data_IF_324350634950
#
_entry.id   IF_324350634950
#
_cell.length_a   1.000
_cell.length_b   1.000
_cell.length_c   1.000
_cell.angle_alpha   90.00
_cell.angle_beta   90.00
_cell.angle_gamma   90.00
#
_symmetry.space_group_name_H-M   'P 1'
#
loop_
_entity.id
_entity.type
_entity.pdbx_description
1 polymer ?
#
# COMPACT_ATOMS: atom_id res chain seq x y z
N UNK A 1 0.57 32.88 -4.70
CA UNK A 1 0.84 31.50 -4.36
C UNK A 1 2.15 30.64 -5.27
N UNK A 2 2.26 31.07 -6.51
CA UNK A 2 3.78 30.37 -6.90
C UNK A 2 5.19 30.87 -6.44
N UNK A 3 4.84 31.87 -5.33
CA UNK A 3 6.31 32.50 -5.01
C UNK A 3 6.63 31.80 -3.44
N UNK A 4 5.72 30.73 -3.02
CA UNK A 4 6.40 29.94 -1.50
C UNK A 4 6.50 28.69 -2.06
N UNK A 5 5.98 27.76 -3.19
CA UNK A 5 6.51 25.97 -3.29
C UNK A 5 8.27 26.13 -3.60
N UNK A 6 8.51 26.86 -4.52
CA UNK A 6 10.33 27.22 -4.57
C UNK A 6 10.83 26.80 -3.53
N UNK A 7 10.97 27.77 -2.32
CA UNK A 7 12.24 27.75 -1.29
C UNK A 7 11.47 26.49 -0.06
N UNK A 8 10.12 26.53 -0.42
CA UNK A 8 9.84 25.15 0.75
C UNK A 8 10.14 23.66 0.07
N UNK A 9 10.45 23.37 -1.17
CA UNK A 9 10.95 22.14 -1.90
C UNK A 9 12.05 21.94 -1.52
N UNK A 10 13.08 23.56 -1.57
CA UNK A 10 14.30 23.40 -1.63
C UNK A 10 14.71 23.16 0.12
N UNK A 11 14.37 23.86 0.60
CA UNK A 11 14.22 23.75 2.50
C UNK A 11 14.00 22.17 2.59
N UNK A 12 12.83 21.39 2.08
CA UNK A 12 13.06 19.68 1.76
C UNK A 12 13.69 18.84 1.81
N UNK A 13 14.33 19.44 0.74
CA UNK A 13 15.46 18.67 -0.04
C UNK A 13 16.64 18.94 0.72
N UNK A 14 17.01 19.80 1.17
CA UNK A 14 18.70 19.87 2.39
C UNK A 14 18.15 19.72 3.16
N UNK A 15 16.89 18.83 3.63
CA UNK A 15 16.87 18.13 5.33
C UNK A 15 16.46 16.82 5.20
N UNK A 16 16.23 16.30 3.44
CA UNK A 16 16.67 14.82 3.25
C UNK A 16 17.80 14.48 2.59
N UNK A 17 18.58 15.19 2.44
CA UNK A 17 20.33 15.25 1.98
C UNK A 17 21.48 14.71 2.69
N UNK A 18 20.90 15.14 4.72
CA UNK A 18 22.06 15.07 5.73
C UNK A 18 21.83 13.44 6.13
N UNK A 19 20.71 12.99 5.78
CA UNK A 19 20.32 11.34 6.05
C UNK A 19 21.26 10.38 6.12
N UNK A 20 21.59 9.50 7.09
CA UNK A 20 22.84 8.46 6.99
C UNK A 20 21.84 7.77 5.90
N UNK A 21 22.53 6.42 5.62
CA UNK A 21 22.15 5.66 4.40
C UNK A 21 21.41 4.58 5.50
N UNK A 22 20.22 3.85 5.36
CA UNK A 22 19.41 3.27 5.89
C UNK A 22 18.61 1.84 5.08
N UNK A 23 18.88 0.21 5.54
CA UNK A 23 18.61 -0.19 4.72
C UNK A 23 17.55 -0.47 4.34
N UNK A 24 16.15 -0.70 3.47
CA UNK A 24 15.02 -1.20 3.73
C UNK A 24 14.74 -2.59 3.67
N UNK A 25 15.63 -3.14 4.23
CA UNK A 25 15.01 -4.79 4.85
C UNK A 25 16.17 -4.82 6.02
N UNK A 26 16.33 -5.85 6.82
CA UNK A 26 17.50 -6.35 7.08
C UNK A 26 18.24 -7.04 6.93
N UNK A 27 19.54 -6.53 6.73
CA UNK A 27 21.01 -7.23 5.57
C UNK A 27 21.63 -7.73 6.90
N UNK A 28 22.05 -8.70 6.44
CA UNK A 28 22.88 -9.23 7.37
C UNK A 28 24.23 -8.73 7.70
N UNK A 29 24.70 -7.90 8.44
CA UNK A 29 26.11 -7.58 8.71
C UNK A 29 27.25 -7.85 8.58
N UNK A 30 27.08 -8.99 9.74
CA UNK A 30 27.79 -10.20 10.47
C UNK A 30 27.56 -11.20 10.81
N UNK A 31 28.36 -12.27 10.72
CA UNK A 31 28.37 -13.57 10.84
C UNK A 31 29.08 -14.05 11.65
N UNK A 32 29.19 -14.97 12.99
CA UNK A 32 30.42 -15.44 13.82
C UNK A 32 29.87 -17.17 14.04
N UNK A 33 30.09 -17.88 13.43
CA UNK A 33 31.98 -17.77 12.55
C UNK A 33 31.23 -17.01 11.31
N UNK A 34 32.50 -15.99 10.67
CA UNK A 34 32.43 -15.59 9.30
C UNK A 34 31.43 -16.49 8.59
N UNK A 35 30.81 -15.75 7.38
CA UNK A 35 30.11 -16.67 5.77
C UNK A 35 31.67 -16.84 5.59
N UNK A 36 31.37 -17.90 4.65
CA UNK A 36 32.27 -18.79 4.46
C UNK A 36 33.82 -18.99 4.67
N UNK A 37 33.59 -18.93 6.50
CA UNK A 37 34.35 -18.74 7.06
C UNK A 37 34.96 -20.15 7.02
N UNK A 38 36.42 -20.59 7.83
CA UNK A 38 37.07 -21.85 8.67
C UNK A 38 36.91 -21.93 10.03
N UNK A 39 36.52 -22.52 11.10
CA UNK A 39 37.18 -22.67 12.17
C UNK A 39 37.80 -24.05 12.81
N UNK A 40 38.65 -23.87 13.71
CA UNK A 40 39.63 -24.95 13.66
C UNK A 40 38.51 -26.06 14.71
N UNK A 41 37.76 -25.34 15.50
CA UNK A 41 36.58 -26.35 16.31
C UNK A 41 35.02 -25.63 16.05
N UNK A 42 34.60 -27.01 16.97
CA UNK A 42 33.56 -26.79 16.73
C UNK A 42 32.70 -25.38 17.72
N UNK A 43 32.24 -24.34 17.27
CA UNK A 43 31.97 -23.08 17.76
C UNK A 43 30.34 -23.78 18.70
N UNK A 44 30.15 -23.56 19.80
CA UNK A 44 28.95 -23.32 20.74
C UNK A 44 27.94 -22.77 20.10
N UNK A 45 28.36 -21.71 19.17
CA UNK A 45 27.15 -21.14 18.83
C UNK A 45 27.46 -19.99 17.34
N UNK A 46 26.11 -20.00 16.75
CA UNK A 46 26.37 -19.11 15.83
C UNK A 46 25.67 -17.96 16.47
N UNK A 47 26.52 -16.82 15.84
CA UNK A 47 25.75 -15.39 15.98
C UNK A 47 25.56 -14.42 14.42
N UNK A 48 24.26 -14.22 14.53
CA UNK A 48 23.95 -13.56 13.47
C UNK A 48 23.51 -11.78 14.00
N UNK A 49 24.30 -10.81 12.95
CA UNK A 49 23.87 -9.62 13.41
C UNK A 49 23.43 -8.84 12.08
N UNK A 50 22.02 -8.36 12.40
CA UNK A 50 21.40 -7.38 11.19
C UNK A 50 21.68 -5.86 11.11
N UNK A 51 21.40 -5.00 10.25
CA UNK A 51 21.23 -3.72 10.22
C UNK A 51 20.22 -3.14 10.76
N UNK A 52 19.32 -4.21 11.46
CA UNK A 52 18.12 -3.50 12.51
C UNK A 52 17.38 -4.78 12.99
N UNK A 53 16.65 -4.07 14.03
CA UNK A 53 15.55 -5.26 14.74
C UNK A 53 15.04 -6.53 14.22
N UNK A 54 14.97 -7.59 14.23
CA UNK A 54 14.43 -8.58 13.21
C UNK A 54 13.68 -9.34 14.40
N UNK A 55 12.25 -9.98 14.24
CA UNK A 55 11.68 -11.27 15.43
C UNK A 55 11.84 -12.57 14.26
N UNK A 56 11.56 -13.53 15.05
CA UNK A 56 11.44 -15.17 14.76
C UNK A 56 10.26 -15.68 14.96
N UNK A 57 9.53 -15.85 13.90
CA UNK A 57 8.18 -16.55 14.39
C UNK A 57 8.36 -17.79 14.87
N UNK A 58 9.36 -18.42 14.71
CA UNK A 58 9.56 -20.11 15.20
C UNK A 58 11.25 -20.10 15.52
N UNK A 59 11.38 -20.84 16.53
CA UNK A 59 12.92 -21.23 16.72
C UNK A 59 13.62 -21.92 15.49
N UNK A 60 12.66 -22.51 14.91
CA UNK A 60 12.95 -23.40 13.84
C UNK A 60 13.60 -22.85 12.56
N UNK A 61 13.04 -21.41 12.41
CA UNK A 61 13.34 -20.38 11.28
C UNK A 61 14.36 -19.50 11.06
N UNK A 62 15.53 -20.13 11.98
CA UNK A 62 16.84 -19.77 12.07
C UNK A 62 17.97 -21.48 12.64
N UNK A 63 18.28 -22.10 11.93
CA UNK A 63 18.89 -23.02 12.55
C UNK A 63 19.98 -23.84 11.33
N UNK A 64 21.19 -24.36 11.97
CA UNK A 64 22.08 -24.99 11.37
C UNK A 64 21.88 -26.20 11.17
N UNK A 65 22.32 -26.56 9.39
CA UNK A 65 22.37 -28.24 9.50
C UNK A 65 23.89 -28.45 8.81
N UNK A 66 23.93 -29.44 8.54
CA UNK A 66 24.97 -30.47 8.21
C UNK A 66 24.42 -30.47 6.67
N UNK A 67 25.83 -31.18 6.27
CA UNK A 67 26.22 -31.28 4.37
C UNK A 67 24.64 -32.09 4.30
N UNK A 68 24.15 -32.96 4.97
CA UNK A 68 23.09 -33.63 4.76
C UNK A 68 21.86 -32.90 5.07
N UNK A 69 21.91 -31.86 5.30
CA UNK A 69 20.69 -30.87 5.64
C UNK A 69 20.16 -31.60 7.41
N UNK A 70 20.69 -32.20 7.48
CA UNK A 70 20.16 -32.64 9.35
C UNK A 70 20.63 -31.20 10.04
N UNK A 71 19.24 -31.01 10.80
CA UNK A 71 19.41 -30.27 11.89
C UNK A 71 20.38 -30.39 12.85
N UNK A 72 21.89 -29.35 13.15
CA UNK A 72 22.50 -29.47 14.35
C UNK A 72 22.78 -28.91 15.33
N UNK A 73 21.64 -27.54 15.18
CA UNK A 73 21.25 -26.66 15.92
C UNK A 73 20.26 -27.13 17.53
N UNK A 74 20.36 -26.40 18.65
CA UNK A 74 19.88 -27.36 19.80
C UNK A 74 18.97 -25.68 20.05
N UNK A 75 17.70 -25.85 20.46
CA UNK A 75 16.50 -25.24 20.34
C UNK A 75 16.31 -24.34 19.22
N UNK A 76 16.76 -24.09 18.46
CA UNK A 76 16.93 -22.99 17.12
C UNK A 76 17.34 -21.78 17.88
N UNK A 77 16.92 -20.47 16.49
CA UNK A 77 17.23 -18.91 17.08
C UNK A 77 16.49 -18.85 17.78
N UNK A 78 17.38 -17.79 18.13
CA UNK A 78 16.37 -16.64 19.13
C UNK A 78 17.44 -15.16 19.40
N UNK A 79 16.48 -14.35 19.11
CA UNK A 79 16.95 -12.45 19.37
C UNK A 79 17.60 -12.98 20.88
N UNK A 80 18.72 -11.73 20.41
CA UNK A 80 19.75 -11.39 21.88
C UNK A 80 18.62 -10.05 23.20
N UNK A 81 18.72 -11.02 24.25
CA UNK A 81 17.84 -9.70 25.01
C UNK A 81 18.06 -8.91 24.98
N UNK A 82 19.81 -8.48 24.72
CA UNK A 82 20.33 -6.92 24.74
C UNK A 82 20.27 -6.21 23.78
N UNK A 83 20.04 -7.08 22.31
CA UNK A 83 20.00 -6.14 20.93
C UNK A 83 19.02 -6.92 19.85
N UNK A 84 18.26 -6.71 20.00
CA UNK A 84 17.19 -7.65 18.93
C UNK A 84 17.11 -7.22 17.39
N UNK A 85 18.37 -6.74 17.29
CA UNK A 85 19.10 -6.89 15.80
C UNK A 85 20.38 -8.05 15.61
N UNK A 86 20.56 -8.70 16.93
CA UNK A 86 21.39 -10.06 17.10
C UNK A 86 20.30 -11.41 17.00
N UNK A 87 20.51 -12.85 16.43
CA UNK A 87 20.41 -13.67 16.56
C UNK A 87 21.47 -15.01 16.96
N UNK A 88 20.75 -15.21 17.72
CA UNK A 88 21.87 -16.18 18.47
C UNK A 88 21.02 -17.74 18.37
N UNK A 89 22.23 -18.67 17.81
CA UNK A 89 21.93 -20.43 17.54
C UNK A 89 22.82 -20.79 18.15
N UNK A 90 22.24 -21.84 19.38
CA UNK A 90 23.24 -23.03 19.96
C UNK A 90 23.33 -24.15 19.09
N UNK A 91 24.49 -24.40 19.16
CA UNK A 91 24.89 -25.67 18.58
C UNK A 91 25.28 -26.95 19.85
N UNK A 92 24.88 -28.01 18.82
CA UNK A 92 25.13 -29.47 19.60
C UNK A 92 26.97 -29.63 19.57
N UNK A 93 27.26 -30.01 20.59
CA UNK A 93 28.43 -29.87 21.18
C UNK A 93 29.48 -31.01 19.86
N UNK A 94 30.61 -30.93 20.18
CA UNK A 94 31.32 -31.85 19.13
C UNK A 94 31.15 -32.18 18.33
N UNK A 95 30.45 -30.58 16.74
CA UNK A 95 30.67 -31.03 15.80
C UNK A 95 31.11 -31.75 14.75
N UNK A 96 31.50 -32.67 13.95
CA UNK A 96 32.51 -33.22 13.48
C UNK A 96 32.81 -31.89 12.43
N UNK A 97 34.21 -32.39 11.92
CA UNK A 97 34.78 -31.91 10.87
C UNK A 97 33.83 -31.75 9.37
N UNK A 98 33.35 -30.49 8.84
CA UNK A 98 32.53 -30.48 7.73
C UNK A 98 32.01 -29.32 7.60
N UNK A 99 31.40 -29.11 6.26
CA UNK A 99 30.86 -28.10 6.21
C UNK A 99 29.07 -27.83 6.27
N UNK A 100 28.90 -26.68 7.25
CA UNK A 100 28.07 -26.45 7.72
C UNK A 100 27.06 -25.18 7.32
N UNK A 101 25.45 -24.95 7.28
CA UNK A 101 24.88 -24.24 7.01
C UNK A 101 23.79 -23.52 7.59
N UNK A 102 24.35 -22.03 7.98
CA UNK A 102 23.40 -21.28 8.94
C UNK A 102 22.37 -20.90 8.08
N UNK A 103 20.71 -21.54 8.34
CA UNK A 103 19.80 -20.51 7.64
C UNK A 103 18.64 -20.06 8.23
N UNK A 104 18.42 -18.85 7.32
CA UNK A 104 17.78 -17.55 8.45
C UNK A 104 16.59 -17.35 7.71
N UNK A 105 15.28 -17.77 8.49
CA UNK A 105 14.17 -16.26 7.80
C UNK A 105 13.50 -15.70 9.26
N UNK A 106 13.39 -14.37 8.44
CA UNK A 106 13.54 -13.55 9.79
C UNK A 106 12.37 -12.59 9.28
N UNK A 107 11.99 -11.60 9.83
CA UNK A 107 10.98 -10.77 9.54
C UNK A 107 11.53 -9.46 10.26
N UNK A 108 11.34 -8.50 9.05
CA UNK A 108 12.23 -7.02 8.92
C UNK A 108 11.54 -6.11 10.13
N UNK A 109 12.56 -4.99 10.58
CA UNK A 109 11.32 -3.57 11.29
C UNK A 109 10.25 -3.51 10.40
N UNK A 110 10.66 -3.37 9.07
CA UNK A 110 8.94 -2.94 8.38
C UNK A 110 7.88 -3.67 7.84
N UNK A 111 8.81 -5.27 8.48
CA UNK A 111 7.49 -6.26 8.21
C UNK A 111 7.26 -7.31 7.16
N UNK A 112 9.01 -6.98 6.17
CA UNK A 112 9.17 -8.18 5.05
C UNK A 112 9.46 -9.25 5.69
N UNK A 113 9.62 -10.41 5.22
CA UNK A 113 10.07 -11.35 5.48
C UNK A 113 11.63 -11.81 4.57
N UNK A 114 12.87 -12.13 5.06
CA UNK A 114 13.79 -12.24 4.46
C UNK A 114 14.46 -13.30 4.64
N UNK A 115 14.88 -13.85 3.77
CA UNK A 115 15.59 -15.41 3.73
C UNK A 115 17.11 -15.32 3.22
N UNK A 116 17.43 -16.19 4.38
CA UNK A 116 19.13 -16.21 3.28
C UNK A 116 19.94 -17.70 4.32
N UNK A 117 20.95 -17.51 3.97
CA UNK A 117 21.99 -18.26 4.38
C UNK A 117 23.62 -18.09 4.74
N UNK A 118 23.90 -18.13 5.45
CA UNK A 118 25.57 -18.46 5.39
C UNK A 118 26.54 -20.24 5.54
N UNK A 119 27.59 -19.93 5.40
CA UNK A 119 28.19 -21.00 5.36
C UNK A 119 29.31 -20.95 6.17
N UNK A 120 29.93 -22.21 7.07
CA UNK A 120 31.30 -22.50 7.65
C UNK A 120 31.61 -23.69 7.43
N UNK A 121 32.83 -23.79 7.95
CA UNK A 121 33.51 -25.30 7.86
C UNK A 121 34.33 -25.26 8.98
N UNK A 122 34.55 -26.64 9.99
CA UNK A 122 34.91 -27.12 11.18
C UNK A 122 36.04 -27.80 10.64
N UNK A 123 37.38 -27.91 11.64
CA UNK A 123 38.55 -29.00 11.91
C UNK A 123 38.56 -29.32 9.98
N UNK A 124 39.28 -28.13 9.26
CA UNK A 124 40.11 -28.11 7.82
C UNK A 124 38.75 -29.01 6.99
N UNK A 125 37.72 -28.82 7.14
CA UNK A 125 37.11 -29.42 6.14
C UNK A 125 36.63 -28.61 4.81
N UNK A 126 36.36 -28.71 3.71
CA UNK A 126 36.09 -28.11 2.30
C UNK A 126 34.62 -27.51 2.66
N UNK A 127 34.65 -26.40 2.10
CA UNK A 127 33.06 -25.51 2.48
C UNK A 127 32.69 -26.10 0.99
N UNK A 128 31.41 -26.30 1.11
CA UNK A 128 30.27 -26.95 0.43
C UNK A 128 29.24 -26.10 0.12
N UNK A 129 28.29 -25.93 -0.91
CA UNK A 129 26.90 -25.06 -0.89
C UNK A 129 26.17 -24.99 -0.07
N UNK A 130 25.80 -23.65 0.21
CA UNK A 130 24.73 -23.78 0.73
C UNK A 130 23.65 -24.77 1.17
N UNK A 131 23.01 -25.33 1.84
CA UNK A 131 22.07 -26.57 2.37
C UNK A 131 20.71 -25.44 2.54
N UNK A 132 20.18 -25.26 1.45
CA UNK A 132 18.54 -24.68 2.14
C UNK A 132 17.55 -24.91 2.51
N UNK A 133 17.28 -26.15 2.19
CA UNK A 133 15.86 -27.16 2.21
C UNK A 133 14.54 -26.30 1.86
N UNK A 134 13.52 -26.01 2.64
CA UNK A 134 12.39 -25.36 2.40
C UNK A 134 12.80 -24.23 2.45
N UNK A 135 13.92 -23.42 3.02
CA UNK A 135 13.87 -21.78 2.89
C UNK A 135 12.64 -21.08 1.68
N UNK A 136 13.35 -22.09 0.58
CA UNK A 136 12.83 -21.45 -0.74
C UNK A 136 10.55 -21.73 -1.16
N UNK A 137 10.18 -22.69 0.35
CA UNK A 137 8.92 -23.49 0.22
C UNK A 137 7.99 -21.56 0.42
N UNK A 138 7.03 -21.94 -0.02
CA UNK A 138 6.05 -20.60 -0.36
C UNK A 138 6.16 -18.96 -1.18
N UNK A 139 5.21 -18.63 -1.22
CA UNK A 139 5.50 -17.31 -1.86
C UNK A 139 6.30 -16.09 -1.74
N UNK A 140 6.96 -15.56 -1.74
CA UNK A 140 7.68 -14.55 -2.04
C UNK A 140 6.79 -13.40 -1.81
N UNK A 141 7.75 -12.15 -1.20
CA UNK A 141 7.09 -11.15 -1.00
C UNK A 141 6.49 -10.51 -2.44
N UNK A 142 7.15 -10.48 -3.41
CA UNK A 142 6.93 -10.35 -4.84
C UNK A 142 6.09 -10.86 -5.92
N UNK A 143 5.64 -12.35 -4.68
CA UNK A 143 4.65 -12.97 -5.84
C UNK A 143 3.06 -12.63 -6.24
N UNK A 144 2.60 -13.16 -7.16
CA UNK A 144 1.33 -12.89 -7.62
C UNK A 144 0.30 -12.99 -6.55
N UNK A 145 0.65 -13.41 -5.36
CA UNK A 145 -0.49 -13.68 -4.47
C UNK A 145 -0.36 -12.24 -3.83
N UNK A 146 0.88 -12.04 -3.19
CA UNK A 146 1.04 -10.56 -2.41
C UNK A 146 0.31 -9.20 -3.04
N UNK A 147 0.83 -9.46 -4.47
CA UNK A 147 0.46 -8.45 -5.20
C UNK A 147 -1.05 -8.00 -5.56
N UNK A 148 -1.53 -9.08 -5.33
CA UNK A 148 -3.35 -9.24 -5.83
C UNK A 148 -3.75 -8.99 -4.42
N UNK A 149 -3.34 -9.67 -3.47
CA UNK A 149 -3.85 -9.15 -1.80
C UNK A 149 -3.46 -7.97 -1.34
N UNK A 150 -2.51 -7.23 -2.13
CA UNK A 150 -2.02 -6.03 -1.30
C UNK A 150 -3.19 -4.86 -2.78
N UNK A 151 -3.19 -5.25 -3.87
CA UNK A 151 -3.99 -4.44 -4.93
C UNK A 151 -5.33 -4.60 -4.36
N UNK A 152 -5.94 -5.82 -3.98
CA UNK A 152 -7.57 -5.52 -3.11
C UNK A 152 -7.56 -4.52 -2.03
N UNK A 153 -6.46 -4.61 -1.41
CA UNK A 153 -6.90 -4.04 -0.13
C UNK A 153 -6.44 -2.05 -0.26
N UNK A 154 -5.55 -1.89 -0.90
CA UNK A 154 -5.85 -0.65 -1.93
C UNK A 154 -6.49 -0.17 -2.55
N UNK A 155 -7.24 -0.98 -3.54
CA UNK A 155 -8.46 -0.68 -4.48
C UNK A 155 -9.55 -0.54 -2.74
N UNK A 156 -9.95 -1.28 -2.14
CA UNK A 156 -10.51 -1.22 -0.99
C UNK A 156 -10.68 0.09 -0.76
N UNK A 157 -9.73 0.07 0.07
CA UNK A 157 -9.60 1.22 1.06
C UNK A 157 -9.42 2.26 0.65
N UNK A 158 -8.52 2.48 -0.55
CA UNK A 158 -8.71 3.87 -1.42
C UNK A 158 -9.74 4.32 -1.85
N UNK A 159 -10.62 3.36 -2.74
CA UNK A 159 -11.47 3.65 -3.53
C UNK A 159 -12.84 4.34 -2.71
N UNK A 160 -12.70 3.35 -1.27
CA UNK A 160 -13.65 4.25 -0.47
C UNK A 160 -13.86 5.26 0.20
N UNK A 161 -12.33 5.95 0.39
CA UNK A 161 -12.00 7.37 0.34
C UNK A 161 -12.05 7.94 -0.22
N UNK A 162 -11.90 7.64 -1.63
CA UNK A 162 -12.36 8.04 -2.87
C UNK A 162 -13.44 8.73 -2.77
N UNK A 163 -14.74 8.05 -3.10
CA UNK A 163 -16.10 8.14 -2.65
C UNK A 163 -16.32 8.87 -1.69
N UNK A 164 -15.94 8.97 -0.68
CA UNK A 164 -16.35 10.16 0.60
C UNK A 164 -15.80 11.26 0.07
N UNK A 165 -14.69 10.95 -0.34
CA UNK A 165 -13.70 12.54 -1.05
C UNK A 165 -14.81 13.19 -2.19
N UNK A 166 -15.29 12.59 -3.25
CA UNK A 166 -16.17 12.53 -4.00
C UNK A 166 -17.24 13.21 -4.27
N UNK A 167 -18.08 12.45 -2.93
CA UNK A 167 -19.32 12.75 -2.35
C UNK A 167 -19.34 13.77 -1.63
N UNK A 168 -18.14 14.74 -1.17
CA UNK A 168 -18.09 15.65 0.06
C UNK A 168 -17.24 16.91 -0.62
N UNK A 169 -16.52 16.58 -1.91
CA UNK A 169 -15.57 17.95 -2.38
C UNK A 169 -15.99 18.32 -4.03
N UNK A 170 -16.48 17.16 -4.41
CA UNK A 170 -17.29 17.06 -6.09
C UNK A 170 -19.12 17.35 -6.33
N UNK A 171 -19.60 16.04 -5.47
CA UNK A 171 -20.98 16.08 -6.30
C UNK A 171 -21.75 16.72 -5.02
N UNK A 172 -21.43 17.04 -3.69
CA UNK A 172 -22.61 17.59 -3.09
C UNK A 172 -22.01 19.40 -3.26
N UNK A 173 -21.27 20.24 -3.43
CA UNK A 173 -21.07 21.33 -3.91
C UNK A 173 -21.43 21.47 -5.77
N UNK A 174 -21.28 20.71 -6.57
CA UNK A 174 -21.38 20.48 -7.76
C UNK A 174 -23.23 20.81 -8.10
N UNK A 175 -23.90 19.71 -7.03
CA UNK A 175 -25.25 20.26 -6.40
C UNK A 175 -26.07 21.34 -6.14
N UNK A 176 -25.26 21.83 -5.37
CA UNK A 176 -25.20 23.29 -4.90
C UNK A 176 -26.33 24.20 -6.30
N UNK A 177 -25.61 23.97 -6.93
CA UNK A 177 -26.02 24.95 -8.91
C UNK A 177 -27.11 24.00 -9.55
N UNK A 178 -27.96 23.66 -8.65
CA UNK A 178 -29.09 22.21 -8.75
C UNK A 178 -30.33 23.48 -9.94
N UNK A 179 -29.86 24.99 -9.78
CA UNK A 179 -30.60 25.90 -10.19
C UNK A 179 -31.28 25.53 -11.79
N UNK A 180 -30.15 24.61 -12.98
CA UNK A 180 -30.47 24.07 -13.79
C UNK A 180 -30.98 23.17 -14.16
N UNK A 181 -31.35 22.30 -12.42
CA UNK A 181 -31.90 20.91 -13.30
C UNK A 181 -33.61 20.90 -12.87
N UNK A 182 -34.18 20.19 -13.46
CA UNK A 182 -35.66 19.88 -13.37
C UNK A 182 -36.31 19.58 -11.45
N UNK A 183 -37.41 19.73 -11.22
CA UNK A 183 -37.07 19.22 -9.78
C UNK A 183 -37.54 17.99 -9.89
N UNK A 184 -38.23 17.50 -10.75
CA UNK A 184 -38.49 15.59 -10.89
C UNK A 184 -37.07 15.11 -11.00
N UNK A 185 -36.23 15.83 -12.31
CA UNK A 185 -34.94 14.90 -12.41
C UNK A 185 -33.78 15.47 -11.17
N UNK A 186 -34.52 16.12 -10.38
CA UNK A 186 -33.29 17.05 -9.16
C UNK A 186 -33.67 15.68 -8.10
N UNK A 187 -34.72 15.07 -7.20
CA UNK A 187 -34.88 14.02 -6.56
C UNK A 187 -34.43 12.95 -7.00
N UNK A 188 -34.77 12.23 -8.36
CA UNK A 188 -33.85 11.27 -8.67
C UNK A 188 -32.71 11.32 -8.87
N UNK A 189 -31.66 12.00 -9.56
CA UNK A 189 -30.48 12.17 -9.07
C UNK A 189 -30.11 12.33 -8.05
N UNK A 190 -30.73 12.84 -6.82
CA UNK A 190 -29.95 12.80 -5.38
C UNK A 190 -30.51 10.99 -4.87
N UNK A 191 -31.65 10.77 -5.02
CA UNK A 191 -31.87 9.22 -4.57
C UNK A 191 -31.19 8.34 -5.47
N UNK A 192 -30.90 8.75 -6.09
CA UNK A 192 -29.88 7.67 -7.83
C UNK A 192 -28.58 7.77 -6.96
N UNK A 193 -27.91 8.90 -6.71
CA UNK A 193 -26.28 9.07 -6.31
C UNK A 193 -26.21 8.61 -4.90
N UNK A 194 -27.16 9.02 -3.72
CA UNK A 194 -27.19 8.40 -2.40
C UNK A 194 -26.96 7.03 -2.39
N UNK A 195 -27.81 6.08 -2.98
CA UNK A 195 -27.90 4.82 -3.08
C UNK A 195 -27.15 4.07 -3.93
N UNK A 196 -26.22 4.41 -5.45
CA UNK A 196 -25.07 4.25 -5.48
C UNK A 196 -23.89 4.46 -5.10
N UNK A 197 -24.21 5.54 -3.77
CA UNK A 197 -22.77 5.95 -3.02
C UNK A 197 -22.78 4.66 -2.11
N UNK A 198 -24.10 4.27 -1.51
CA UNK A 198 -23.70 3.46 -0.70
C UNK A 198 -23.81 1.92 -0.66
N UNK A 199 -24.06 1.40 -2.37
CA UNK A 199 -23.86 0.56 -2.49
C UNK A 199 -22.19 0.25 -3.32
N UNK A 200 -22.12 1.20 -3.81
CA UNK A 200 -20.30 1.59 -4.05
C UNK A 200 -19.57 1.45 -2.80
N UNK A 201 -19.67 1.84 -1.92
CA UNK A 201 -19.26 2.43 -0.67
C UNK A 201 -19.19 1.04 0.08
N UNK A 202 -19.92 0.50 0.17
CA UNK A 202 -20.03 -1.20 0.97
C UNK A 202 -19.22 -2.23 0.10
N UNK A 203 -19.35 -2.42 -1.13
CA UNK A 203 -18.95 -3.30 -2.18
C UNK A 203 -17.06 -2.89 -1.90
N UNK A 204 -16.63 -1.89 -1.75
CA UNK A 204 -15.42 -1.11 -1.48
C UNK A 204 -15.19 -1.66 -0.11
N UNK A 205 -15.56 -1.36 0.75
CA UNK A 205 -15.34 -2.06 2.30
C UNK A 205 -15.37 -3.35 2.15
N UNK A 206 -15.88 -4.28 1.46
CA UNK A 206 -15.94 -5.46 1.53
C UNK A 206 -14.75 -5.80 0.73
N UNK A 207 -13.95 -5.47 -0.47
CA UNK A 207 -13.08 -5.59 -1.51
C UNK A 207 -12.38 -5.17 -0.05
N UNK A 208 -12.18 -4.08 0.66
CA UNK A 208 -11.26 -3.81 1.65
C UNK A 208 -10.82 -4.84 2.53
N UNK A 209 -11.83 -5.45 3.08
CA UNK A 209 -11.96 -6.08 4.30
C UNK A 209 -10.95 -7.52 3.35
N UNK A 210 -11.84 -8.32 2.26
CA UNK A 210 -11.17 -9.45 1.47
C UNK A 210 -9.89 -9.23 1.08
N UNK A 211 -9.05 -7.44 0.78
CA UNK A 211 -7.79 -7.60 0.64
C UNK A 211 -6.77 -7.94 1.85
N UNK A 212 -7.21 -7.12 2.92
CA UNK A 212 -7.35 -6.79 4.36
C UNK A 212 -6.31 -8.88 4.63
N UNK A 213 -7.64 -9.49 4.75
CA UNK A 213 -7.33 -10.93 4.91
C UNK A 213 -6.43 -11.78 4.18
N UNK A 214 -6.63 -11.41 2.63
CA UNK A 214 -5.55 -11.98 1.59
C UNK A 214 -4.31 -11.57 2.00
N UNK A 215 -3.91 -10.26 3.12
CA UNK A 215 -2.94 -10.09 2.75
C UNK A 215 -2.14 -10.86 4.08
N UNK A 216 -2.86 -11.05 5.59
CA UNK A 216 -2.63 -11.36 6.60
C UNK A 216 -2.27 -13.39 6.10
N UNK A 217 -3.11 -13.91 4.99
CA UNK A 217 -2.82 -15.54 4.94
C UNK A 217 -1.86 -15.52 3.82
N UNK A 218 -1.20 -14.32 2.85
CA UNK A 218 -0.15 -14.60 1.82
C UNK A 218 0.97 -14.44 3.05
N UNK A 219 1.19 -13.19 4.23
CA UNK A 219 2.41 -13.07 4.81
C UNK A 219 2.07 -14.20 5.86
N UNK A 220 1.09 -15.20 6.23
CA UNK A 220 1.57 -16.32 6.71
C UNK A 220 1.95 -17.33 5.65
N UNK A 221 1.85 -17.53 4.75
CA UNK A 221 2.57 -18.32 3.74
C UNK A 221 3.96 -18.06 3.79
N UNK A 222 4.27 -16.87 3.33
CA UNK A 222 5.94 -16.53 3.14
C UNK A 222 6.21 -16.80 4.42
N UNK A 223 5.96 -15.95 5.56
CA UNK A 223 6.54 -16.59 6.64
C UNK A 223 6.64 -18.04 7.60
N UNK A 224 5.90 -18.43 7.12
CA UNK A 224 6.24 -20.45 7.37
C UNK A 224 6.61 -21.38 6.54
N UNK A 225 7.00 -20.49 5.29
CA UNK A 225 7.20 -20.97 4.16
C UNK A 225 6.57 -22.19 3.55
N UNK A 226 5.09 -21.80 3.48
CA UNK A 226 3.94 -22.95 3.07
C UNK A 226 2.98 -22.08 1.85
N UNK A 227 2.75 -23.11 1.49
CA UNK A 227 1.93 -22.84 -0.15
C UNK A 227 0.49 -21.82 0.74
N UNK A 228 -0.20 -20.81 0.11
CA UNK A 228 -1.03 -19.91 -0.30
C UNK A 228 -2.71 -20.60 0.80
N UNK A 229 -2.79 -21.78 -0.02
CA UNK A 229 -3.81 -23.18 0.49
C UNK A 229 -3.46 -23.12 2.02
N UNK A 230 -1.93 -23.75 1.89
CA UNK A 230 -1.77 -24.76 3.05
C UNK A 230 -1.59 -23.43 4.23
N UNK A 231 -1.54 -22.25 3.99
CA UNK A 231 -1.45 -21.24 5.40
C UNK A 231 -3.03 -20.75 6.10
N UNK A 232 -3.56 -20.92 4.25
CA UNK A 232 -5.28 -20.27 4.64
C UNK A 232 -6.14 -21.59 5.90
N UNK A 233 -5.57 -22.98 5.54
CA UNK A 233 -5.88 -23.92 6.53
C UNK A 233 -5.28 -24.28 7.47
N UNK A 234 -4.13 -23.38 7.96
CA UNK A 234 -3.58 -23.56 9.51
C UNK A 234 -3.77 -22.32 10.48
N UNK A 235 -5.37 -21.93 11.43
CA UNK A 235 -5.59 -21.53 11.73
C UNK A 235 -4.00 -21.01 13.25
N UNK A 236 -3.41 -21.82 13.28
CA UNK A 236 -2.56 -21.74 14.38
C UNK A 236 -1.49 -20.65 13.88
N UNK A 237 -1.14 -20.84 12.25
CA UNK A 237 -0.27 -20.53 11.67
C UNK A 237 -0.44 -18.64 11.59
N UNK A 238 -1.84 -18.74 11.10
CA UNK A 238 -2.83 -17.28 10.66
C UNK A 238 -2.34 -16.95 12.23
N UNK A 239 -2.88 -17.47 13.42
CA UNK A 239 -2.98 -16.86 14.73
C UNK A 239 -1.55 -16.17 15.13
N UNK A 240 -0.81 -17.08 15.23
CA UNK A 240 0.69 -16.92 15.26
C UNK A 240 1.36 -15.04 14.81
N UNK A 241 1.63 -15.31 13.44
CA UNK A 241 1.49 -13.84 12.68
C UNK A 241 0.68 -12.74 13.05
N UNK A 242 -0.83 -13.18 13.01
CA UNK A 242 -1.75 -11.86 13.53
C UNK A 242 -1.68 -11.64 14.93
N UNK A 243 -1.10 -12.58 16.27
CA UNK A 243 -0.11 -11.81 17.46
C UNK A 243 0.57 -11.82 17.99
N UNK A 244 1.25 -12.47 17.52
CA UNK A 244 3.26 -12.53 17.97
C UNK A 244 3.49 -11.53 17.36
N UNK A 245 3.74 -11.21 16.08
CA UNK A 245 4.51 -9.81 14.80
C UNK A 245 3.83 -8.36 15.26
N UNK A 246 4.65 -7.50 15.02
CA UNK A 246 4.74 -6.47 14.73
C UNK A 246 3.35 -5.79 13.38
N UNK A 247 3.57 -6.75 12.53
CA UNK A 247 2.60 -6.91 11.37
C UNK A 247 1.30 -7.11 11.86
N UNK A 248 1.02 -8.47 12.80
CA UNK A 248 -0.08 -8.56 13.64
C UNK A 248 -0.92 -6.99 14.31
N UNK A 249 -0.01 -6.57 15.14
CA UNK A 249 -0.65 -5.49 15.68
C UNK A 249 -1.08 -4.45 15.10
N UNK A 250 -0.65 -3.93 13.86
CA UNK A 250 -1.18 -2.91 13.24
C UNK A 250 -1.94 -3.54 12.24
N UNK A 251 -2.21 -4.82 12.33
CA UNK A 251 -3.43 -5.35 11.32
C UNK A 251 -4.79 -5.57 12.24
N UNK A 252 -4.41 -5.46 13.55
CA UNK A 252 -5.32 -5.65 14.43
C UNK A 252 -6.02 -4.27 14.67
N UNK A 253 -5.39 -3.34 14.57
CA UNK A 253 -5.43 -1.87 14.52
C UNK A 253 -6.60 -1.10 13.98
N UNK A 254 -5.73 -2.00 12.66
CA UNK A 254 -6.87 -1.75 11.17
C UNK A 254 -8.04 -2.34 11.15
N UNK A 255 -8.17 -3.39 11.51
CA UNK A 255 -9.61 -4.48 12.00
C UNK A 255 -10.07 -3.79 12.53
N UNK A 256 -10.10 -3.13 13.94
CA UNK A 256 -10.55 -2.32 14.40
C UNK A 256 -11.13 -1.25 14.01
N UNK A 257 -10.22 0.13 13.20
CA UNK A 257 -10.94 0.82 12.66
C UNK A 257 -11.74 0.77 11.30
N UNK A 258 -11.62 -0.34 10.75
CA UNK A 258 -12.72 -0.78 9.56
C UNK A 258 -13.78 -1.28 10.51
N UNK A 259 -13.69 -1.97 11.69
CA UNK A 259 -14.89 -1.87 12.33
C UNK A 259 -15.87 -0.88 13.14
N UNK A 260 -14.95 -0.22 13.55
CA UNK A 260 -15.39 1.27 13.64
C UNK A 260 -16.11 1.91 12.38
N UNK A 261 -15.56 1.97 11.66
CA UNK A 261 -15.85 2.63 10.17
C UNK A 261 -17.01 1.80 9.64
N UNK A 262 -17.63 0.89 9.55
CA UNK A 262 -19.12 -0.35 9.32
C UNK A 262 -19.81 0.09 10.28
N UNK A 263 -19.57 0.60 11.46
CA UNK A 263 -20.48 1.03 12.44
C UNK A 263 -20.84 2.42 12.43
N UNK A 264 -20.06 3.37 12.12
CA UNK A 264 -20.18 4.69 11.37
C UNK A 264 -21.17 4.82 10.21
N UNK A 265 -20.31 4.09 9.40
CA UNK A 265 -21.59 3.93 7.47
C UNK A 265 -22.55 3.63 7.99
N UNK A 266 -23.09 2.74 8.40
CA UNK A 266 -24.38 1.47 9.17
C UNK A 266 -25.01 2.69 9.66
N UNK A 267 -24.85 3.62 10.70
CA UNK A 267 -25.59 4.31 11.29
C UNK A 267 -25.94 5.44 9.99
N UNK A 268 -24.93 5.73 9.53
CA UNK A 268 -25.39 7.40 8.36
C UNK A 268 -26.47 6.94 7.34
N UNK A 269 -25.98 5.26 7.01
CA UNK A 269 -26.58 4.73 6.18
C UNK A 269 -28.47 4.57 6.52
N UNK A 270 -28.52 4.31 7.73
CA UNK A 270 -30.07 4.10 8.12
C UNK A 270 -30.73 5.50 8.66
N UNK A 271 -29.72 6.01 8.90
CA UNK A 271 -29.85 7.48 9.38
C UNK A 271 -30.18 8.61 8.10
N UNK A 272 -29.76 8.11 7.07
CA UNK A 272 -29.82 8.82 5.58
C UNK A 272 -30.89 8.59 5.12
N UNK A 273 -32.19 9.65 5.20
CA UNK A 273 -33.56 9.73 4.80
C UNK A 273 -33.74 9.28 2.90
N UNK A 274 -34.81 8.60 2.62
CA UNK A 274 -34.95 8.78 1.31
C UNK A 274 -36.10 10.00 0.72
N UNK A 275 -36.39 10.54 1.97
CA UNK A 275 -37.52 11.32 1.49
C UNK A 275 -37.20 12.85 2.09
N UNK A 276 -36.23 13.09 2.74
CA UNK A 276 -36.24 14.66 3.20
C UNK A 276 -35.40 15.75 2.50
N UNK A 277 -35.19 14.82 1.06
CA UNK A 277 -34.54 15.96 0.44
C UNK A 277 -35.60 16.65 -0.79
N UNK A 278 -36.87 16.39 -0.06
CA UNK A 278 -38.47 17.43 -0.92
C UNK A 278 -38.73 18.36 0.32
N UNK A 279 -37.78 18.22 1.80
CA UNK A 279 -38.85 19.38 2.27
C UNK A 279 -37.81 20.62 2.74
N UNK A 280 -37.18 20.63 2.41
CA UNK A 280 -35.81 21.78 2.32
C UNK A 280 -35.37 21.83 4.31
N UNK A 281 -36.05 21.09 5.21
CA UNK A 281 -35.66 21.19 6.05
C UNK A 281 -34.44 20.92 6.32
N UNK A 282 -33.66 21.66 7.40
CA UNK A 282 -31.92 21.70 7.60
C UNK A 282 -31.59 20.74 8.07
N UNK A 283 -30.71 19.91 7.97
CA UNK A 283 -30.14 18.77 8.17
C UNK A 283 -29.94 19.12 9.43
N UNK A 284 -30.29 18.13 10.86
CA UNK A 284 -29.70 18.61 12.24
C UNK A 284 -27.97 18.79 12.56
N UNK A 285 -28.07 19.71 12.82
CA UNK A 285 -26.53 20.08 13.30
C UNK A 285 -25.94 19.34 13.85
N UNK A 286 -24.68 18.11 13.20
CA UNK A 286 -24.40 17.27 13.82
C UNK A 286 -23.76 15.92 12.85
N UNK A 287 -24.53 15.96 11.70
CA UNK A 287 -24.38 15.15 10.46
C UNK A 287 -22.93 15.30 9.89
N UNK A 288 -22.66 16.48 10.05
CA UNK A 288 -21.63 17.00 9.19
C UNK A 288 -20.11 16.41 9.62
N UNK A 289 -20.13 15.67 11.04
CA UNK A 289 -18.93 15.22 11.01
C UNK A 289 -18.52 13.45 11.00
N UNK A 290 -19.62 12.97 10.87
CA UNK A 290 -19.31 11.40 10.47
C UNK A 290 -18.98 10.99 8.97
N UNK A 291 -18.85 11.58 7.91
CA UNK A 291 -17.91 10.96 6.62
C UNK A 291 -16.62 11.99 7.36
N UNK A 292 -15.76 12.69 7.92
CA UNK A 292 -15.04 13.51 8.28
C UNK A 292 -14.05 12.15 9.29
N UNK A 293 -14.97 11.49 10.22
CA UNK A 293 -14.79 10.17 10.76
C UNK A 293 -14.44 9.42 10.07
N UNK A 294 -15.13 8.79 9.35
CA UNK A 294 -15.27 7.43 8.20
C UNK A 294 -13.86 7.96 7.27
N UNK A 295 -13.80 9.18 6.80
CA UNK A 295 -12.78 9.42 6.43
C UNK A 295 -11.04 9.81 6.84
N UNK A 296 -11.05 9.93 8.25
CA UNK A 296 -9.77 9.91 8.86
C UNK A 296 -9.98 8.25 9.36
N UNK A 297 -10.91 7.40 10.18
CA UNK A 297 -10.80 6.21 9.66
C UNK A 297 -9.66 5.28 8.60
N UNK A 298 -10.36 5.57 7.29
CA UNK A 298 -9.86 5.30 6.04
C UNK A 298 -8.37 5.63 5.92
N UNK A 299 -8.31 6.97 6.45
CA UNK A 299 -7.07 7.66 6.01
C UNK A 299 -5.90 7.11 7.22
N UNK A 300 -7.05 7.10 8.20
CA UNK A 300 -5.64 5.80 9.89
C UNK A 300 -5.16 4.63 8.85
N UNK A 301 -5.86 4.01 8.37
CA UNK A 301 -5.34 2.42 8.20
C UNK A 301 -4.43 2.72 6.89
N UNK A 302 -4.36 3.76 6.09
CA UNK A 302 -3.59 4.29 4.80
C UNK A 302 -1.81 4.29 5.53
N UNK A 303 -2.00 5.12 6.80
CA UNK A 303 -0.80 5.39 7.44
C UNK A 303 -0.14 4.69 7.88
N UNK A 304 -1.37 3.15 8.44
CA UNK A 304 -0.42 2.20 9.11
C UNK A 304 -0.27 1.28 7.93
N UNK A 305 -0.83 1.27 6.79
CA UNK A 305 -0.04 0.44 5.80
C UNK A 305 1.41 1.39 5.47
N UNK A 306 1.28 2.42 5.01
CA UNK A 306 2.83 3.27 5.38
C UNK A 306 4.06 3.04 6.21
N UNK A 307 3.43 3.00 7.35
CA UNK A 307 3.93 2.51 8.58
C UNK A 307 4.80 1.06 8.49
N UNK A 308 4.24 -0.01 7.85
CA UNK A 308 4.97 -1.24 7.46
C UNK A 308 5.59 -1.39 6.27
N UNK A 309 6.16 -0.34 5.89
CA UNK A 309 6.83 -0.67 4.53
C UNK A 309 8.10 0.35 4.70
N UNK A 310 9.02 0.34 3.51
CA UNK A 310 10.49 1.00 3.33
C UNK A 310 10.37 2.30 4.49
N UNK A 311 9.58 3.21 4.20
CA UNK A 311 9.17 4.96 4.57
C UNK A 311 9.44 4.72 6.55
N UNK A 312 9.29 3.52 7.25
CA UNK A 312 9.17 3.22 8.72
C UNK A 312 10.71 2.85 9.00
N UNK A 313 11.57 2.52 7.78
CA UNK A 313 12.60 2.37 8.71
C UNK A 313 13.82 3.72 7.71
N UNK A 314 12.83 4.22 6.74
CA UNK A 314 13.99 5.61 6.33
C UNK A 314 14.09 6.16 7.12
N UNK A 315 15.56 7.13 7.06
CA UNK A 315 15.92 8.15 7.75
C UNK A 315 15.15 9.12 7.92
N UNK A 316 14.34 9.86 9.18
CA UNK A 316 13.66 10.52 9.16
C UNK A 316 12.37 10.12 9.12
N UNK A 317 12.03 9.04 9.60
CA UNK A 317 10.75 7.95 9.46
C UNK A 317 9.47 8.22 9.63
N UNK A 318 9.27 9.52 10.55
CA UNK A 318 7.77 10.27 10.29
C UNK A 318 7.53 10.99 9.53
N UNK A 319 8.52 11.55 8.71
CA UNK A 319 8.48 12.28 7.64
C UNK A 319 8.12 11.42 6.21
N UNK A 320 8.85 10.31 6.28
CA UNK A 320 8.95 9.56 5.27
C UNK A 320 7.67 8.69 5.60
N UNK A 321 7.40 8.50 6.40
CA UNK A 321 5.99 7.62 6.45
C UNK A 321 4.88 8.72 6.39
N UNK A 322 4.68 9.63 6.62
CA UNK A 322 3.77 11.32 5.89
C UNK A 322 4.17 11.29 4.79
N UNK A 323 5.10 11.45 4.10
CA UNK A 323 5.17 11.28 2.48
C UNK A 323 4.38 10.26 1.82
N UNK A 324 4.67 9.08 1.93
CA UNK A 324 4.14 7.90 1.57
C UNK A 324 2.66 7.86 2.02
N UNK A 325 2.12 8.21 3.00
CA UNK A 325 0.87 8.43 3.42
C UNK A 325 0.07 9.46 2.77
N UNK A 326 0.84 10.42 2.20
CA UNK A 326 0.09 11.46 1.08
C UNK A 326 0.20 11.25 -0.04
N UNK A 327 1.32 10.63 -0.75
CA UNK A 327 1.04 9.97 -2.05
C UNK A 327 0.25 9.38 -2.10
N UNK A 328 -0.18 8.32 -0.93
CA UNK A 328 -0.78 6.98 -1.18
C UNK A 328 -2.27 7.66 -1.40
N UNK A 329 -2.72 8.17 -0.26
CA UNK A 329 -4.05 9.16 -0.09
C UNK A 329 -4.65 10.21 -1.50
N UNK A 330 -3.63 10.47 -2.22
CA UNK A 330 -3.16 11.48 -3.46
C UNK A 330 -3.78 10.41 -4.53
N UNK A 331 -3.24 9.13 -4.30
CA UNK A 331 -3.63 8.17 -5.68
C UNK A 331 -5.05 7.70 -5.71
N UNK A 332 -5.24 7.77 -4.48
CA UNK A 332 -6.80 7.28 -4.04
C UNK A 332 -7.98 8.14 -4.58
N UNK A 333 -7.38 9.29 -4.21
CA UNK A 333 -8.45 10.14 -4.27
C UNK A 333 -8.53 10.59 -5.93
N UNK A 334 -7.51 10.84 -6.76
CA UNK A 334 -6.97 10.85 -7.66
C UNK A 334 -8.13 9.28 -9.08
N UNK A 335 -7.70 8.08 -8.41
CA UNK A 335 -7.90 7.40 -9.39
C UNK A 335 -9.34 6.69 -8.81
N UNK A 336 -9.88 6.49 -7.68
CA UNK A 336 -10.93 6.42 -6.86
C UNK A 336 -12.21 7.65 -7.40
N UNK A 337 -11.77 8.76 -7.65
CA UNK A 337 -12.83 10.04 -8.09
C UNK A 337 -12.68 9.57 -9.36
N UNK A 338 -11.74 9.51 -9.89
CA UNK A 338 -12.03 9.00 -11.96
C UNK A 338 -12.71 8.25 -12.30
N UNK A 339 -12.71 7.06 -11.53
CA UNK A 339 -13.73 5.71 -11.49
C UNK A 339 -15.45 6.40 -11.09
N UNK A 340 -15.72 7.08 -9.91
CA UNK A 340 -16.69 8.05 -10.05
C UNK A 340 -17.11 8.79 -10.63
N UNK A 341 -16.54 9.64 -11.58
CA UNK A 341 -16.83 10.65 -12.55
C UNK A 341 -17.39 10.02 -13.41
N UNK A 342 -16.51 9.30 -14.24
CA UNK A 342 -16.85 8.25 -14.96
C UNK A 342 -17.98 7.47 -15.32
N UNK A 343 -18.75 6.73 -13.74
CA UNK A 343 -19.48 6.24 -13.57
C UNK A 343 -20.65 7.27 -13.94
N UNK A 344 -20.28 8.60 -13.22
CA UNK A 344 -21.61 9.76 -13.23
C UNK A 344 -21.48 10.29 -14.15
N UNK A 345 -20.89 10.48 -15.27
CA UNK A 345 -20.99 11.00 -16.68
C UNK A 345 -21.50 9.72 -17.61
N UNK A 346 -21.50 8.51 -17.04
CA UNK A 346 -21.78 7.55 -17.89
C UNK A 346 -23.45 7.26 -17.66
N UNK A 347 -23.98 7.36 -16.68
CA UNK A 347 -25.10 7.01 -16.07
C UNK A 347 -26.23 8.03 -15.44
N UNK A 348 -25.68 9.24 -15.57
CA UNK A 348 -26.70 10.62 -14.93
C UNK A 348 -27.65 10.75 -16.46
N UNK A 349 -26.71 10.79 -17.42
CA UNK A 349 -27.88 11.12 -19.43
C UNK A 349 -28.92 10.01 -18.63
N UNK A 350 -29.04 9.10 -17.80
CA UNK A 350 -30.53 8.28 -17.92
C UNK A 350 -31.38 8.52 -16.91
N UNK A 351 -30.72 9.20 -15.96
CA UNK A 351 -31.46 9.27 -14.59
C UNK A 351 -32.13 11.15 -14.43
N UNK A 352 -31.05 11.83 -15.28
CA UNK A 352 -31.94 13.56 -15.45
C UNK A 352 -30.96 13.51 -17.04
N UNK A 353 -32.12 13.43 -18.24
CA UNK A 353 -32.01 13.31 -19.64
C UNK A 353 -31.01 14.98 -19.48
N UNK A 354 -31.90 16.19 -19.15
CA UNK A 354 -31.28 17.50 -19.08
C UNK A 354 -30.17 17.85 -18.04
N UNK A 355 -30.02 16.79 -17.28
CA UNK A 355 -28.88 17.22 -16.00
C UNK A 355 -26.83 17.54 -16.66
N UNK A 356 -26.91 17.91 -18.19
CA UNK A 356 -25.54 17.81 -18.80
C UNK A 356 -25.22 18.99 -17.74
N UNK A 357 -25.71 20.11 -17.50
CA UNK A 357 -25.33 21.14 -16.65
C UNK A 357 -24.50 20.32 -15.51
N UNK A 358 -25.08 19.61 -14.72
CA UNK A 358 -25.10 19.03 -13.39
C UNK A 358 -23.50 18.36 -13.87
N UNK A 359 -23.66 17.51 -14.82
CA UNK A 359 -22.62 16.56 -15.43
C UNK A 359 -21.05 17.47 -15.60
N UNK A 360 -21.27 18.64 -15.99
CA UNK A 360 -20.28 19.65 -16.85
C UNK A 360 -19.66 20.06 -15.06
N UNK A 361 -20.52 20.49 -14.20
CA UNK A 361 -19.95 20.97 -12.78
C UNK A 361 -19.48 20.22 -12.06
N UNK A 362 -19.75 18.72 -12.04
CA UNK A 362 -18.83 17.42 -11.74
C UNK A 362 -17.57 17.14 -12.06
N UNK A 363 -17.41 17.40 -13.33
CA UNK A 363 -16.39 17.39 -14.18
C UNK A 363 -15.24 18.22 -13.85
N UNK A 364 -15.92 19.56 -13.47
CA UNK A 364 -14.86 21.19 -13.59
C UNK A 364 -14.38 20.70 -12.13
N UNK A 365 -15.35 20.46 -10.84
CA UNK A 365 -15.22 19.97 -9.79
C UNK A 365 -13.84 18.86 -9.57
N UNK A 366 -14.01 17.90 -10.47
CA UNK A 366 -13.43 16.72 -9.83
C UNK A 366 -11.81 17.02 -10.91
N UNK A 367 -12.05 17.92 -12.26
CA UNK A 367 -10.69 18.01 -12.89
C UNK A 367 -9.88 18.78 -11.98
N UNK A 368 -10.34 19.98 -10.77
CA UNK A 368 -9.92 20.98 -9.77
C UNK A 368 -8.94 19.38 -9.08
N UNK A 369 -9.57 18.73 -8.35
CA UNK A 369 -9.31 17.98 -7.41
C UNK A 369 -8.42 16.98 -7.89
N UNK A 370 -8.38 16.87 -8.58
CA UNK A 370 -7.42 15.33 -9.91
C UNK A 370 -6.27 16.19 -10.00
N UNK A 371 -6.31 17.50 -10.22
CA UNK A 371 -4.84 18.57 -10.87
C UNK A 371 -4.06 18.43 -9.42
N UNK A 372 -4.91 18.79 -8.16
CA UNK A 372 -4.34 18.89 -7.11
C UNK A 372 -4.11 17.75 -6.70
N UNK A 373 -4.45 16.83 -6.66
CA UNK A 373 -3.69 15.20 -6.12
C UNK A 373 -2.81 14.35 -7.31
N UNK A 374 -2.99 15.03 -8.41
CA UNK A 374 -2.20 14.31 -9.12
C UNK A 374 -0.78 15.21 -9.06
N UNK A 375 -0.66 16.12 -8.81
CA UNK A 375 0.70 17.38 -8.45
C UNK A 375 0.84 16.15 -6.97
N UNK A 376 0.41 16.59 -5.97
CA UNK A 376 0.65 15.71 -5.24
C UNK A 376 1.68 14.24 -4.73
N UNK A 377 0.62 13.72 -5.80
CA UNK A 377 1.64 12.42 -5.67
C UNK A 377 2.56 12.24 -7.00
N UNK A 378 2.79 13.36 -7.69
CA UNK A 378 4.28 13.24 -8.17
C UNK A 378 5.27 13.99 -7.60
N UNK A 379 4.85 15.26 -6.74
CA UNK A 379 5.22 15.49 -6.01
C UNK A 379 5.91 14.51 -4.58
N UNK A 380 5.29 14.00 -4.03
CA UNK A 380 5.95 12.82 -2.79
C UNK A 380 6.25 11.62 -3.09
N UNK A 381 5.84 11.37 -4.92
CA UNK A 381 6.52 10.21 -5.71
C UNK A 381 8.30 10.58 -6.20
N UNK A 382 7.82 11.28 -6.34
CA UNK A 382 9.66 12.23 -7.01
C UNK A 382 10.43 12.08 -5.79
N UNK A 383 10.00 12.61 -4.53
CA UNK A 383 10.64 12.86 -3.25
C UNK A 383 11.15 11.47 -2.66
N UNK A 384 10.27 10.39 -2.85
CA UNK A 384 10.48 8.93 -2.61
C UNK A 384 11.40 8.49 -3.97
N UNK A 385 11.75 8.38 -4.73
CA UNK A 385 12.08 7.81 -5.78
C UNK A 385 13.79 8.43 -5.90
N UNK A 386 13.86 9.40 -5.47
CA UNK A 386 14.97 10.43 -4.65
C UNK A 386 15.90 9.99 -3.16
N UNK A 387 14.74 9.42 -2.27
CA UNK A 387 15.11 9.18 -0.87
C UNK A 387 15.43 6.99 -0.81
N UNK A 388 14.61 6.84 -2.10
CA UNK A 388 14.57 5.36 -2.24
C UNK A 388 16.03 4.59 -2.89
N UNK A 389 16.88 5.65 -4.44
CA UNK A 389 17.87 4.94 -5.19
C UNK A 389 18.54 5.86 -4.61
N UNK A 390 20.26 4.99 -4.24
CA UNK A 390 21.33 5.78 -3.78
C UNK A 390 22.08 5.88 -5.45
N UNK A 391 21.78 5.56 -6.72
CA UNK A 391 22.56 5.57 -7.75
C UNK A 391 21.07 5.69 -9.06
N UNK A 392 21.73 6.46 -10.14
CA UNK A 392 20.45 6.77 -10.96
C UNK A 392 20.47 5.01 -11.98
N UNK A 393 21.23 4.17 -11.94
CA UNK A 393 21.72 3.51 -12.92
C UNK A 393 21.19 1.84 -12.19
N UNK A 394 20.30 2.41 -10.93
CA UNK A 394 19.46 1.74 -10.20
C UNK A 394 18.13 1.37 -10.93
N UNK A 395 17.62 2.89 -11.53
CA UNK A 395 16.44 2.95 -12.29
C UNK A 395 16.23 1.68 -13.40
N UNK A 396 17.19 0.74 -14.18
CA UNK A 396 17.44 0.37 -14.91
C UNK A 396 18.14 -1.15 -14.23
N UNK A 397 18.82 -1.43 -13.37
CA UNK A 397 19.41 -2.46 -12.67
C UNK A 397 18.58 -3.06 -12.29
N UNK A 398 18.06 -2.44 -11.12
CA UNK A 398 17.05 -3.18 -10.10
C UNK A 398 15.43 -3.49 -10.53
N UNK A 399 15.22 -4.39 -9.72
CA UNK A 399 13.47 -4.86 -10.24
C UNK A 399 12.95 -3.29 -9.46
N UNK A 400 12.77 -2.78 -8.23
CA UNK A 400 12.49 -2.09 -7.90
C UNK A 400 12.36 -0.30 -9.06
N UNK A 401 14.10 0.10 -9.09
CA UNK A 401 14.18 1.12 -10.67
C UNK A 401 13.29 0.60 -11.74
N UNK A 402 13.08 -0.59 -12.33
CA UNK A 402 12.22 -0.62 -13.70
C UNK A 402 10.56 -0.54 -13.29
N UNK A 403 10.01 -1.14 -12.08
CA UNK A 403 8.74 -0.53 -11.63
C UNK A 403 8.26 0.71 -11.43
N UNK A 404 9.46 1.72 -10.84
CA UNK A 404 9.25 3.41 -11.41
C UNK A 404 9.30 3.66 -12.75
N UNK A 405 9.74 3.35 -13.41
CA UNK A 405 9.93 3.29 -15.06
C UNK A 405 8.83 3.12 -15.55
N UNK A 406 8.34 2.01 -15.09
CA UNK A 406 6.62 1.33 -15.95
C UNK A 406 6.17 2.70 -15.20
N UNK A 407 5.55 2.83 -14.03
CA UNK A 407 4.98 3.62 -13.22
C UNK A 407 4.79 4.60 -14.39
N UNK A 408 6.06 5.69 -14.57
CA UNK A 408 6.23 6.83 -15.38
C UNK A 408 5.82 6.86 -16.34
N UNK A 409 5.91 5.42 -17.35
CA UNK A 409 5.50 5.80 -18.24
C UNK A 409 4.35 5.26 -18.90
N UNK A 410 3.64 4.46 -17.98
CA UNK A 410 2.00 4.61 -17.65
C UNK A 410 1.50 5.99 -17.83
N UNK A 411 2.03 7.02 -16.83
CA UNK A 411 1.48 7.93 -16.60
C UNK A 411 1.63 8.72 -17.76
N UNK A 412 2.72 8.31 -18.93
CA UNK A 412 2.79 9.74 -20.15
C UNK A 412 1.50 9.25 -21.07
N UNK A 413 0.95 8.59 -21.53
CA UNK A 413 -0.42 8.23 -22.28
C UNK A 413 -1.69 9.24 -21.28
N UNK A 414 -1.62 8.84 -19.73
CA UNK A 414 -2.71 9.12 -19.06
C UNK A 414 -2.44 11.20 -19.08
N UNK A 415 -1.60 11.69 -18.92
CA UNK A 415 -1.26 12.85 -19.10
C UNK A 415 -1.76 13.09 -20.18
N UNK A 416 -1.47 12.87 -21.63
CA UNK A 416 -2.28 13.23 -22.83
C UNK A 416 -3.63 12.84 -22.44
N UNK A 417 -4.28 12.39 -22.04
CA UNK A 417 -5.67 12.31 -22.25
C UNK A 417 -6.43 12.75 -21.12
N UNK A 418 -5.53 13.46 -20.01
CA UNK A 418 -6.10 14.00 -18.87
C UNK A 418 -5.98 15.73 -19.51
N UNK A 419 -5.05 15.78 -20.55
CA UNK A 419 -4.89 17.30 -21.21
C UNK A 419 -6.06 17.23 -22.36
N UNK A 420 -6.34 16.60 -23.02
CA UNK A 420 -7.64 16.49 -23.83
C UNK A 420 -8.89 16.62 -22.92
N UNK A 421 -9.50 16.12 -22.02
CA UNK A 421 -10.29 16.18 -21.48
C UNK A 421 -10.21 17.65 -20.59
N UNK A 422 -9.29 17.92 -20.38
CA UNK A 422 -9.45 19.75 -19.71
C UNK A 422 -9.50 20.57 -20.59
N UNK A 423 -8.92 20.20 -21.88
CA UNK A 423 -9.75 20.87 -23.06
C UNK A 423 -10.71 21.53 -23.45
N UNK A 424 -11.33 20.06 -23.20
CA UNK A 424 -12.46 19.69 -23.65
C UNK A 424 -13.36 20.24 -22.22
N UNK A 425 -13.23 20.48 -21.09
CA UNK A 425 -13.51 21.40 -20.21
C UNK A 425 -14.07 22.85 -20.31
N UNK A 426 -12.29 23.29 -21.09
CA UNK A 426 -12.45 24.86 -20.72
C UNK A 426 -13.11 24.92 -22.23
N UNK A 427 -13.42 24.57 -23.30
CA UNK A 427 -14.28 24.64 -24.19
C UNK A 427 -15.67 24.97 -23.90
N UNK A 428 -16.01 23.90 -22.90
CA UNK A 428 -17.52 23.94 -22.28
C UNK A 428 -17.46 25.23 -21.39
N UNK A 429 -16.62 25.41 -20.67
CA UNK A 429 -16.76 26.50 -20.03
C UNK A 429 -17.09 28.48 -20.80
N UNK A 430 -15.68 28.11 -21.54
CA UNK A 430 -15.96 29.12 -22.85
C UNK A 430 -17.53 29.38 -23.52
N UNK A 431 -17.79 27.96 -23.44
CA UNK A 431 -19.58 28.36 -24.52
C UNK A 431 -20.56 28.24 -23.38
N UNK A 432 -20.25 28.05 -21.78
CA UNK A 432 -21.44 27.87 -21.37
C UNK A 432 -22.61 26.99 -21.17
N UNK A 433 -21.75 26.05 -22.09
CA UNK A 433 -23.09 25.16 -22.28
C UNK A 433 -22.70 23.75 -22.56
N UNK A 434 -23.07 22.91 -21.67
CA UNK A 434 -22.43 21.30 -21.66
C UNK A 434 -23.48 20.36 -22.85
N UNK A 435 -22.76 19.81 -23.86
CA UNK A 435 -23.74 19.02 -24.68
C UNK A 435 -23.09 17.36 -24.28
N UNK A 436 -24.44 16.22 -24.52
CA UNK A 436 -24.02 15.25 -24.51
C UNK A 436 -23.07 14.57 -24.98
N UNK A 437 -22.62 14.83 -26.13
CA UNK A 437 -21.65 14.17 -26.92
C UNK A 437 -20.12 14.40 -26.26
N UNK A 438 -20.24 15.46 -25.74
CA UNK A 438 -18.86 15.86 -25.26
C UNK A 438 -19.06 15.14 -23.85
N UNK A 439 -19.83 15.16 -22.95
CA UNK A 439 -19.57 14.42 -21.90
C UNK A 439 -19.48 12.66 -22.20
N UNK A 440 -20.34 12.45 -22.61
CA UNK A 440 -19.97 10.94 -23.64
C UNK A 440 -18.42 10.72 -23.74
N UNK A 441 -17.79 11.55 -24.66
CA UNK A 441 -16.78 11.75 -24.64
C UNK A 441 -15.53 11.58 -23.44
N UNK A 442 -15.45 12.51 -22.50
CA UNK A 442 -15.06 12.20 -21.29
C UNK A 442 -15.00 11.31 -20.80
N UNK A 443 -16.16 10.62 -20.29
CA UNK A 443 -16.43 9.14 -19.84
C UNK A 443 -16.26 8.30 -20.44
N UNK A 444 -15.81 8.24 -21.89
CA UNK A 444 -14.81 7.28 -22.30
C UNK A 444 -13.42 7.02 -22.31
N UNK A 445 -13.23 8.95 -22.23
CA UNK A 445 -11.52 8.94 -21.85
C UNK A 445 -11.58 8.63 -20.38
N UNK A 446 -12.22 9.01 -19.59
CA UNK A 446 -12.43 8.44 -18.14
C UNK A 446 -11.99 7.05 -17.90
N UNK A 447 -12.49 6.14 -18.33
CA UNK A 447 -12.70 4.74 -18.16
C UNK A 447 -10.95 4.19 -18.83
N UNK A 448 -10.75 4.59 -19.98
CA UNK A 448 -8.95 4.67 -20.74
C UNK A 448 -8.51 4.94 -19.39
N UNK A 449 -8.21 6.44 -18.94
CA UNK A 449 -7.86 7.01 -18.07
C UNK A 449 -7.47 6.13 -16.47
N UNK A 450 -8.51 5.26 -16.52
CA UNK A 450 -9.10 4.69 -15.18
C UNK A 450 -8.37 3.34 -15.41
N UNK A 451 -8.33 3.09 -15.98
CA UNK A 451 -7.69 1.33 -16.81
C UNK A 451 -5.94 1.83 -16.76
N UNK A 452 -5.63 2.36 -17.21
CA UNK A 452 -4.21 2.80 -16.54
C UNK A 452 -3.88 3.28 -15.50
N UNK A 453 -4.64 3.82 -14.84
CA UNK A 453 -4.17 3.88 -13.43
C UNK A 453 -4.48 2.92 -12.53
N UNK A 454 -5.41 2.20 -12.77
CA UNK A 454 -5.29 0.81 -12.17
C UNK A 454 -4.36 -0.12 -12.18
N UNK A 455 -3.42 0.29 -13.43
CA UNK A 455 -2.20 -0.54 -13.84
C UNK A 455 -1.26 -0.20 -13.16
N UNK A 456 -1.14 1.33 -13.10
CA UNK A 456 0.17 1.98 -12.27
C UNK A 456 -0.55 1.63 -10.48
N UNK A 457 -1.12 1.37 -9.91
CA UNK A 457 -1.71 1.08 -8.67
C UNK A 457 -1.04 -0.63 -8.28
N UNK A 458 -1.44 -1.58 -9.30
CA UNK A 458 -1.03 -2.53 -9.67
C UNK A 458 0.30 -2.98 -9.52
N UNK A 459 0.83 -1.67 -10.48
CA UNK A 459 2.77 -1.87 -10.39
C UNK A 459 2.94 -1.36 -9.24
N UNK A 460 2.65 -0.25 -7.88
CA UNK A 460 2.75 -0.12 -7.10
C UNK A 460 2.39 -1.02 -6.00
N UNK A 461 1.79 -1.85 -6.25
CA UNK A 461 1.24 -3.14 -5.27
C UNK A 461 2.61 -4.57 -5.28
N UNK A 462 3.01 -4.39 -6.21
CA UNK A 462 4.61 -5.07 -6.45
C UNK A 462 5.49 -4.54 -5.88
N UNK A 463 5.98 -3.10 -6.22
CA UNK A 463 6.83 -1.80 -5.80
C UNK A 463 7.02 -1.86 -4.08
N UNK A 464 5.88 -2.29 -3.60
CA UNK A 464 5.68 -2.13 -1.56
C UNK A 464 6.71 -3.39 -1.62
N UNK A 465 6.59 -4.72 -2.65
CA UNK A 465 7.43 -6.12 -1.91
C UNK A 465 8.50 -6.05 -2.49
N UNK A 466 9.33 -5.24 -3.19
CA UNK A 466 10.62 -5.49 -3.84
C UNK A 466 11.34 -4.57 -3.16
N UNK A 467 12.67 -4.68 -2.85
CA UNK A 467 13.31 -3.83 -2.41
C UNK A 467 14.50 -2.69 -2.88
N UNK A 468 13.76 -1.97 -2.26
CA UNK A 468 14.59 -0.46 -2.79
C UNK A 468 16.23 -0.26 -2.84
N UNK A 469 16.71 0.46 -3.86
CA UNK A 469 18.16 0.61 -4.59
C UNK A 469 18.89 1.06 -2.92
N UNK A 470 18.09 1.92 -1.88
CA UNK A 470 18.95 2.48 -0.77
C UNK A 470 19.56 1.38 0.10
N UNK A 471 21.27 1.80 -0.32
CA UNK A 471 22.27 1.15 0.45
C UNK A 471 22.71 1.48 2.02
#
# INVERSE_FOLDING_TARGET
MRRLALPLVAALGLLLAAAPAAHAHAALLTSTPPDRGEVAFSPARVTLKFSEPVELLRRADVSVVDERGRVVSVGGGRTSPRDASEVVVRLAPALPPASYTVRYRIVSADSHIVDGATTFATGGAALKKPVLGNLEAGPGEASAWSVVARFLELVGLGGALALIAFRRLVWAPAWRWRARVAPDEGAASLAWFRDRFWTGFWSLVGVAVVGELAVLVTKTATSLGSSVPSAFANPNGVYRVFSETRFGTHFQVRLGLLLVLVAVALWEFLAEPIAEAERGERRPAGRGGSATVMAGLLGACLVLISSQGHASQAPGRTLSVADDAIHLVAVCVWTGGLAALGFVLARLPRVAPRGTALGAAVLARFSRLALLAVGAAVVTGTLRAIAELSDPSQLWDTAYGRSIVIKVTLLCPLAVLAFQNRRVLAAIAVRGRANRATLRLVSRNARLELALSLGIVLVASLLVSQVPGRT
#
